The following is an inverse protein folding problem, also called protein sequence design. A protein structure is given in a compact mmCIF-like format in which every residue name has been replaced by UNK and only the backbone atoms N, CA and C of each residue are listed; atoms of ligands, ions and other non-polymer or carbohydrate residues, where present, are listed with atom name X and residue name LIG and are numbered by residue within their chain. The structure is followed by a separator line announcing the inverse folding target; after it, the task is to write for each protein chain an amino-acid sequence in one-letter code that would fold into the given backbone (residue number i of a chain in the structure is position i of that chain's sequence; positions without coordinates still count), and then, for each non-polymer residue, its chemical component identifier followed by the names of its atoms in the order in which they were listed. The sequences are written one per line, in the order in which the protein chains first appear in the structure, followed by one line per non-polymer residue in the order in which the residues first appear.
data_IF_291726411097
#
_entry.id   IF_291726411097
#
_cell.length_a   1.000
_cell.length_b   1.000
_cell.length_c   1.000
_cell.angle_alpha   90.00
_cell.angle_beta   90.00
_cell.angle_gamma   90.00
#
_symmetry.space_group_name_H-M   'P 1'
#
loop_
_entity.id
_entity.type
_entity.pdbx_description
1 polymer ?
#
# COMPACT_ATOMS: atom_id res chain seq x y z
N UNK A 1 -4.87 15.00 17.68
CA UNK A 1 -4.26 15.09 16.62
C UNK A 1 -5.73 15.83 15.57
N UNK A 2 -5.79 16.83 14.72
CA UNK A 2 -6.80 17.00 14.04
C UNK A 2 -6.38 16.18 13.07
N UNK A 3 -7.94 15.20 12.62
CA UNK A 3 -7.73 14.45 11.35
C UNK A 3 -7.56 15.33 10.05
N UNK A 4 -6.86 15.48 8.62
CA UNK A 4 -6.57 16.25 8.25
C UNK A 4 -7.13 15.23 6.95
N UNK A 5 -8.77 15.75 7.32
CA UNK A 5 -9.51 15.62 5.85
C UNK A 5 -9.01 15.54 4.67
N UNK A 6 -8.75 17.39 4.37
CA UNK A 6 -7.99 17.22 3.40
C UNK A 6 -7.16 16.50 2.15
N UNK A 7 -6.38 15.99 2.86
CA UNK A 7 -5.84 14.78 2.36
C UNK A 7 -6.06 13.44 1.99
N UNK A 8 -6.94 12.46 3.26
CA UNK A 8 -7.77 11.67 3.05
C UNK A 8 -8.52 11.88 1.97
N UNK A 9 -9.09 13.27 1.53
CA UNK A 9 -10.14 13.94 0.03
C UNK A 9 -9.19 13.52 -1.27
N UNK A 10 -7.50 13.78 -0.94
CA UNK A 10 -6.74 13.86 -2.24
C UNK A 10 -5.79 12.47 -2.57
N UNK A 11 -6.13 11.72 -1.62
CA UNK A 11 -5.40 10.40 -1.76
C UNK A 11 -7.20 9.30 -2.52
N UNK A 12 -8.52 10.03 -1.98
CA UNK A 12 -9.14 9.15 -2.34
C UNK A 12 -9.92 9.86 -3.90
N UNK A 13 -8.98 10.91 -4.08
CA UNK A 13 -8.98 11.67 -6.18
C UNK A 13 -8.08 11.01 -6.36
N UNK A 14 -6.94 10.51 -6.06
CA UNK A 14 -6.01 9.62 -6.55
C UNK A 14 -5.96 8.37 -6.78
N UNK A 15 -7.16 7.71 -6.09
CA UNK A 15 -7.70 6.16 -6.27
C UNK A 15 -8.37 6.41 -7.62
N UNK A 16 -9.40 7.51 -8.06
CA UNK A 16 -10.46 7.68 -9.08
C UNK A 16 -10.26 7.27 -10.14
N UNK A 17 -9.78 7.76 -10.97
CA UNK A 17 -8.83 7.53 -11.75
C UNK A 17 -8.55 6.00 -12.78
N UNK A 18 -8.07 5.50 -11.47
CA UNK A 18 -7.45 3.61 -10.93
C UNK A 18 -9.07 2.79 -11.26
N UNK A 19 -10.04 3.56 -10.31
CA UNK A 19 -11.30 2.68 -10.39
C UNK A 19 -11.87 2.97 -12.16
N UNK A 20 -11.47 3.54 -12.23
CA UNK A 20 -12.60 3.71 -13.47
C UNK A 20 -11.69 3.84 -14.67
N UNK A 21 -10.39 3.67 -14.36
CA UNK A 21 -9.88 2.73 -15.58
C UNK A 21 -10.43 1.13 -15.89
N UNK A 22 -9.97 0.39 -14.53
CA UNK A 22 -10.93 -0.99 -14.67
C UNK A 22 -11.98 -0.93 -15.11
N UNK A 23 -12.95 0.32 -14.58
CA UNK A 23 -14.17 -0.03 -15.15
C UNK A 23 -14.54 0.23 -16.34
N UNK A 24 -13.32 0.64 -17.62
CA UNK A 24 -13.43 0.71 -18.94
C UNK A 24 -13.79 1.80 -19.54
N UNK A 25 -13.94 3.24 -18.36
CA UNK A 25 -13.72 4.46 -19.10
C UNK A 25 -12.28 5.06 -19.64
N UNK A 26 -12.58 4.17 -21.23
CA UNK A 26 -11.06 4.35 -22.04
C UNK A 26 -10.34 6.13 -22.15
N UNK A 27 -10.98 7.38 -21.39
CA UNK A 27 -10.52 8.45 -21.15
C UNK A 27 -9.24 8.55 -20.68
N UNK A 28 -8.96 7.28 -19.57
CA UNK A 28 -8.10 7.95 -18.23
C UNK A 28 -6.67 6.84 -18.85
N UNK A 29 -5.60 7.45 -19.86
CA UNK A 29 -4.41 6.41 -20.01
C UNK A 29 -3.82 6.64 -18.66
N UNK A 30 -3.54 5.15 -17.94
CA UNK A 30 -2.94 5.58 -16.92
C UNK A 30 -3.14 5.75 -15.49
N UNK A 31 -4.22 4.54 -15.19
CA UNK A 31 -4.78 4.11 -13.97
C UNK A 31 -2.93 3.71 -12.93
N UNK A 32 -2.27 3.69 -13.32
CA UNK A 32 -0.88 3.83 -12.63
C UNK A 32 -0.57 5.06 -11.94
N UNK A 33 -0.91 6.45 -13.04
CA UNK A 33 -0.42 7.53 -12.59
C UNK A 33 -0.96 8.07 -11.15
N UNK A 34 -2.61 7.70 -11.09
CA UNK A 34 -2.97 7.32 -9.93
C UNK A 34 -2.73 6.83 -8.42
N UNK A 35 -2.41 5.82 -8.68
CA UNK A 35 -1.15 4.64 -7.58
C UNK A 35 0.15 5.84 -7.40
N UNK A 36 0.96 5.95 -8.55
CA UNK A 36 1.77 7.22 -7.59
C UNK A 36 1.82 8.00 -7.26
N UNK A 37 0.46 8.99 -7.52
CA UNK A 37 0.10 9.93 -6.46
C UNK A 37 -0.69 9.80 -5.22
N UNK A 38 -0.74 8.44 -5.07
CA UNK A 38 -1.43 7.95 -4.17
C UNK A 38 -0.41 7.13 -2.81
N UNK A 39 0.65 6.97 -3.84
CA UNK A 39 1.90 6.16 -2.61
C UNK A 39 2.80 8.14 -2.63
N UNK A 40 2.54 8.70 -3.32
CA UNK A 40 3.33 9.97 -3.12
C UNK A 40 2.88 10.83 -1.53
N UNK A 41 1.67 10.94 -1.97
CA UNK A 41 0.78 11.73 -0.80
C UNK A 41 0.91 10.44 0.47
N UNK A 42 0.85 9.55 0.63
CA UNK A 42 0.71 8.39 1.61
C UNK A 42 2.26 8.25 2.75
N UNK A 43 3.34 8.56 1.57
CA UNK A 43 4.60 8.79 1.82
C UNK A 43 4.77 9.91 2.62
N UNK A 44 4.03 11.30 2.58
CA UNK A 44 3.97 12.78 2.71
C UNK A 44 3.58 12.67 4.05
N UNK A 45 2.77 11.98 4.43
CA UNK A 45 1.19 12.33 5.08
C UNK A 45 2.12 11.63 6.44
N UNK A 46 2.78 10.51 6.33
CA UNK A 46 3.25 9.22 7.66
C UNK A 46 4.25 10.36 8.05
N UNK A 47 5.55 10.53 7.19
CA UNK A 47 6.32 11.25 7.48
C UNK A 47 6.26 12.23 8.18
N UNK A 48 4.67 12.91 8.18
CA UNK A 48 4.51 14.00 8.85
C UNK A 48 3.91 13.39 10.76
N UNK A 49 3.53 12.86 10.52
CA UNK A 49 2.75 11.87 11.37
C UNK A 49 3.67 11.43 12.54
N UNK A 50 4.90 10.69 11.98
CA UNK A 50 6.03 10.35 12.92
C UNK A 50 6.74 11.39 13.18
N UNK A 51 7.11 12.21 12.19
CA UNK A 51 7.73 13.31 12.38
C UNK A 51 7.08 14.10 13.82
N UNK A 52 5.89 14.23 14.01
CA UNK A 52 5.44 15.55 14.80
C UNK A 52 5.52 13.97 16.07
N UNK A 53 4.95 12.95 15.60
CA UNK A 53 4.85 12.69 17.56
C UNK A 53 6.36 12.17 17.78
N UNK A 54 7.89 12.00 17.08
CA UNK A 54 8.82 12.33 17.49
C UNK A 54 8.95 13.53 18.24
N UNK A 55 9.17 14.61 17.38
CA UNK A 55 9.21 15.70 17.32
C UNK A 55 8.68 16.30 19.40
N UNK A 56 7.66 15.62 19.86
CA UNK A 56 6.62 15.46 20.78
C UNK A 56 7.18 14.31 21.87
N UNK A 57 8.08 13.86 21.68
CA UNK A 57 8.63 12.71 22.40
C UNK A 57 7.24 11.69 22.26
N UNK A 58 6.68 11.32 21.51
CA UNK A 58 5.71 10.81 21.74
C UNK A 58 5.37 9.61 20.59
N UNK A 59 6.07 9.31 19.95
CA UNK A 59 6.37 7.99 19.62
C UNK A 59 6.01 6.96 19.57
N UNK A 60 5.48 5.62 19.22
CA UNK A 60 5.24 4.81 19.06
C UNK A 60 5.12 3.66 18.24
N UNK A 61 5.96 2.66 17.97
CA UNK A 61 5.93 1.86 16.61
C UNK A 61 5.04 1.27 17.10
N UNK A 62 4.78 0.52 18.03
CA UNK A 62 4.03 -0.35 18.00
C UNK A 62 2.39 0.57 17.97
N UNK A 63 2.04 1.66 19.05
CA UNK A 63 0.96 2.22 18.36
C UNK A 63 0.76 2.48 16.94
N UNK A 64 2.11 2.78 16.50
CA UNK A 64 1.69 3.10 15.05
C UNK A 64 1.27 2.17 14.04
N UNK A 65 1.93 1.07 13.95
CA UNK A 65 1.18 -0.28 13.35
C UNK A 65 -0.27 -0.75 13.97
N UNK A 66 -0.74 -0.96 14.51
CA UNK A 66 -1.71 -1.04 15.96
C UNK A 66 -2.85 -0.58 15.46
N UNK A 67 -2.52 0.69 15.12
CA UNK A 67 -3.84 1.77 14.36
C UNK A 67 -3.93 1.69 13.12
N UNK A 68 -2.66 1.44 12.49
CA UNK A 68 -2.80 0.94 10.61
C UNK A 68 -3.84 -0.37 11.19
N UNK A 69 -3.47 -1.31 11.86
CA UNK A 69 -4.05 -2.44 11.69
C UNK A 69 -5.52 -2.53 11.92
N UNK A 70 -5.76 -1.74 12.61
CA UNK A 70 -7.52 -1.68 12.86
C UNK A 70 -7.99 -0.93 11.83
N UNK A 71 -7.77 -0.38 10.92
CA UNK A 71 -8.02 0.68 10.00
C UNK A 71 -8.13 -0.32 8.23
N UNK A 72 -7.23 -1.31 8.27
CA UNK A 72 -6.85 -1.79 6.95
C UNK A 72 -6.66 -3.06 7.00
N UNK A 73 -6.97 -3.95 8.02
CA UNK A 73 -7.56 -5.30 8.40
C UNK A 73 -8.70 -5.51 8.42
N UNK A 74 -9.68 -5.18 9.06
CA UNK A 74 -11.13 -5.23 9.07
C UNK A 74 -11.26 -5.67 7.67
N UNK A 75 -11.60 -4.17 6.59
CA UNK A 75 -11.31 -4.31 5.17
C UNK A 75 -11.06 -5.55 4.44
N UNK A 76 -9.64 -5.52 4.69
CA UNK A 76 -9.11 -6.35 4.15
C UNK A 76 -9.27 -7.93 3.99
N UNK A 77 -9.74 -8.40 4.81
CA UNK A 77 -10.01 -9.31 5.97
C UNK A 77 -11.72 -9.61 4.75
N UNK A 78 -12.35 -8.87 5.33
CA UNK A 78 -13.90 -8.75 4.84
C UNK A 78 -13.54 -9.14 3.15
N UNK A 79 -13.09 -8.07 2.67
CA UNK A 79 -12.82 -8.12 1.15
C UNK A 79 -12.24 -9.54 0.67
N UNK A 80 -11.20 -10.67 1.31
CA UNK A 80 -10.71 -11.77 1.14
C UNK A 80 -11.73 -12.46 1.64
N UNK A 81 -12.39 -12.58 2.74
CA UNK A 81 -13.23 -13.88 2.60
C UNK A 81 -14.61 -13.43 1.49
N UNK A 82 -14.84 -12.50 1.58
CA UNK A 82 -16.03 -12.38 0.26
C UNK A 82 -15.61 -12.99 -1.06
N UNK A 83 -14.63 -13.12 -1.31
CA UNK A 83 -13.97 -13.27 -2.56
C UNK A 83 -13.55 -14.86 -2.36
N UNK A 84 -13.20 -15.35 -1.30
CA UNK A 84 -13.46 -16.68 -0.82
C UNK A 84 -14.92 -17.65 -1.60
N UNK A 85 -15.57 -17.18 -0.76
CA UNK A 85 -17.15 -17.46 -0.89
C UNK A 85 -17.22 -17.46 -2.41
N UNK A 86 -17.48 -16.09 -2.66
CA UNK A 86 -17.49 -15.89 -4.26
C UNK A 86 -16.92 -17.23 -4.79
N UNK A 87 -15.82 -17.20 -4.70
CA UNK A 87 -14.41 -17.67 -5.49
C UNK A 87 -14.93 -19.61 -5.51
N UNK A 88 -15.39 -19.68 -4.53
CA UNK A 88 -16.04 -21.01 -4.31
C UNK A 88 -17.21 -21.70 -5.38
N UNK A 89 -18.10 -20.57 -5.67
CA UNK A 89 -19.15 -20.69 -6.32
C UNK A 89 -18.65 -20.22 -8.02
N UNK A 90 -18.22 -19.46 -8.31
CA UNK A 90 -17.87 -18.93 -9.23
C UNK A 90 -17.16 -19.17 -10.43
N UNK A 91 -15.69 -19.97 -9.37
CA UNK A 91 -14.54 -20.39 -10.23
C UNK A 91 -14.29 -21.84 -10.89
N UNK A 92 -13.70 -22.29 -11.81
CA UNK A 92 -13.10 -23.63 -11.82
C UNK A 92 -13.04 -24.12 -10.95
N UNK A 93 -12.62 -25.27 -10.57
CA UNK A 93 -11.16 -26.00 -9.76
C UNK A 93 -10.12 -25.36 -9.68
N UNK A 94 -9.24 -25.16 -11.16
CA UNK A 94 -8.21 -24.90 -11.21
C UNK A 94 -8.16 -23.69 -11.31
N UNK A 95 -9.03 -22.61 -11.49
CA UNK A 95 -8.84 -21.36 -11.16
C UNK A 95 -9.20 -20.97 -9.71
N UNK A 96 -9.56 -21.35 -9.05
CA UNK A 96 -10.17 -21.65 -7.17
C UNK A 96 -8.49 -21.95 -6.78
N UNK A 97 -7.82 -22.91 -7.33
CA UNK A 97 -6.46 -22.96 -6.92
C UNK A 97 -5.40 -22.02 -7.02
N UNK A 98 -5.32 -21.36 -8.52
CA UNK A 98 -4.75 -20.47 -8.49
C UNK A 98 -5.07 -18.88 -7.89
N UNK A 99 -6.16 -18.28 -7.59
CA UNK A 99 -7.14 -17.76 -6.64
C UNK A 99 -6.58 -17.96 -5.17
N UNK A 100 -6.76 -19.22 -4.49
CA UNK A 100 -6.75 -19.76 -3.35
C UNK A 100 -4.70 -19.28 -2.69
N UNK A 101 -3.69 -19.45 -4.18
CA UNK A 101 -2.56 -19.15 -3.80
C UNK A 101 -2.31 -17.47 -3.88
N UNK A 102 -3.06 -17.04 -4.36
CA UNK A 102 -2.90 -15.11 -4.58
C UNK A 102 -3.52 -14.82 -3.14
N UNK A 103 -4.09 -15.60 -2.40
CA UNK A 103 -4.95 -15.16 -1.48
C UNK A 103 -3.72 -15.08 0.11
N UNK A 104 -3.49 -16.31 -0.09
CA UNK A 104 -2.29 -16.58 0.49
C UNK A 104 -0.89 -15.53 0.48
N UNK A 105 -0.77 -15.24 -1.07
CA UNK A 105 0.16 -14.28 -1.00
C UNK A 105 -0.92 -12.88 -0.58
N UNK A 106 -1.53 -12.28 -0.53
CA UNK A 106 -2.45 -11.44 -0.49
C UNK A 106 -2.56 -10.84 1.50
N UNK A 107 -2.34 -11.95 1.67
CA UNK A 107 -2.64 -12.55 3.48
C UNK A 107 -1.33 -11.68 4.22
N UNK A 108 -0.42 -12.18 3.17
CA UNK A 108 0.96 -12.11 3.83
C UNK A 108 1.75 -11.08 3.31
N UNK A 109 1.24 -9.72 2.84
CA UNK A 109 1.31 -8.60 1.78
C UNK A 109 2.71 -9.08 0.39
N UNK A 110 2.39 -9.80 0.12
CA UNK A 110 3.28 -10.27 -0.81
C UNK A 110 3.02 -10.18 -2.06
N UNK A 111 1.72 -10.15 -2.58
CA UNK A 111 1.13 -10.59 -3.42
C UNK A 111 2.05 -9.63 -4.82
N UNK A 112 1.92 -8.10 -4.53
CA UNK A 112 2.89 -8.34 -6.03
C UNK A 112 4.44 -9.09 -6.22
N UNK A 113 5.04 -9.55 -5.49
CA UNK A 113 6.04 -10.15 -5.73
C UNK A 113 5.07 -11.58 -6.37
N UNK A 114 3.98 -12.29 -6.01
CA UNK A 114 3.74 -13.41 -6.40
C UNK A 114 2.71 -13.05 -8.12
N UNK A 115 2.05 -12.33 -8.07
CA UNK A 115 1.50 -11.65 -9.60
C UNK A 115 3.13 -11.48 -10.34
N UNK A 116 3.41 -10.71 -10.27
CA UNK A 116 5.17 -10.18 -11.01
C UNK A 116 5.36 -11.81 -11.69
N UNK A 117 5.85 -12.61 -10.35
CA UNK A 117 6.62 -13.90 -11.26
C UNK A 117 5.51 -14.34 -11.95
N UNK A 118 4.55 -14.07 -12.06
CA UNK A 118 3.45 -15.16 -13.28
C UNK A 118 3.06 -13.94 -14.39
N UNK A 119 3.24 -13.08 -13.97
CA UNK A 119 3.35 -11.88 -15.63
C UNK A 119 3.99 -12.32 -17.25
N UNK A 120 5.20 -13.14 -16.16
CA UNK A 120 6.36 -13.69 -17.66
C UNK A 120 5.99 -14.82 -18.01
N UNK A 121 5.12 -15.45 -17.70
CA UNK A 121 4.54 -16.77 -18.66
C UNK A 121 3.75 -16.45 -19.99
N UNK A 122 3.87 -16.99 -20.61
CA UNK A 122 3.27 -17.28 -22.14
C UNK A 122 1.64 -17.54 -21.89
N UNK A 123 1.16 -18.57 -20.61
CA UNK A 123 0.28 -18.90 -20.15
C UNK A 123 -0.60 -18.48 -19.51
N UNK A 124 0.19 -16.97 -18.89
CA UNK A 124 -0.67 -16.29 -17.87
C UNK A 124 -2.11 -15.83 -18.30
N UNK A 125 -2.88 -15.87 -17.47
CA UNK A 125 -4.35 -15.42 -17.21
C UNK A 125 -4.46 -13.86 -17.48
N UNK A 126 -5.56 -13.89 -18.22
CA UNK A 126 -5.74 -12.00 -18.70
C UNK A 126 -5.84 -11.74 -17.24
N UNK A 127 -5.44 -9.80 -16.80
CA UNK A 127 -5.46 -9.30 -15.25
C UNK A 127 -7.10 -9.38 -14.95
N UNK A 128 -8.21 -9.51 -15.97
CA UNK A 128 -9.44 -9.16 -15.60
C UNK A 128 -9.60 -10.43 -14.93
N UNK A 129 -9.02 -11.67 -14.85
CA UNK A 129 -9.55 -12.68 -14.66
C UNK A 129 -8.93 -13.18 -13.34
N UNK A 130 -8.17 -12.17 -12.59
CA UNK A 130 -7.60 -12.89 -11.26
C UNK A 130 -8.16 -11.78 -10.57
N UNK A 131 -8.76 -12.11 -9.47
CA UNK A 131 -9.79 -11.55 -8.30
C UNK A 131 -9.00 -10.14 -7.32
N UNK A 132 -8.43 -11.14 -7.02
CA UNK A 132 -6.94 -10.11 -5.94
C UNK A 132 -5.89 -9.90 -6.70
N UNK A 133 -6.11 -9.48 -7.96
CA UNK A 133 -4.83 -8.51 -8.88
C UNK A 133 -4.73 -7.46 -8.04
N UNK A 134 -5.55 -6.26 -7.90
CA UNK A 134 -5.88 -4.91 -7.20
C UNK A 134 -4.99 -5.47 -5.98
N UNK A 135 -4.68 -6.33 -5.28
CA UNK A 135 -4.12 -6.43 -3.80
C UNK A 135 -2.35 -6.30 -3.78
N UNK A 136 -1.81 -6.01 -4.98
CA UNK A 136 -0.38 -5.58 -5.22
C UNK A 136 0.04 -4.44 -5.18
N UNK A 137 -0.50 -3.50 -5.04
CA UNK A 137 -0.35 -2.27 -4.44
C UNK A 137 -0.44 -2.19 -3.34
N UNK A 138 -1.66 -2.91 -2.27
CA UNK A 138 -1.74 -2.86 -0.99
C UNK A 138 -0.54 -3.59 -0.15
N UNK A 139 0.05 -5.04 -1.15
CA UNK A 139 1.40 -5.39 -0.64
C UNK A 139 2.74 -4.42 -0.76
N UNK A 140 2.80 -3.52 -1.60
CA UNK A 140 3.54 -2.76 -1.84
C UNK A 140 3.50 -1.69 -0.44
N UNK A 141 2.64 -1.10 -0.36
CA UNK A 141 2.11 -0.12 0.87
C UNK A 141 2.57 -0.50 2.10
N UNK A 142 2.19 -1.64 2.46
CA UNK A 142 2.02 -2.61 3.63
C UNK A 142 3.67 -2.72 3.99
N UNK A 143 4.05 -3.18 2.81
CA UNK A 143 6.16 -3.28 2.54
C UNK A 143 6.95 -2.16 3.46
N UNK A 144 6.10 -0.90 2.26
CA UNK A 144 6.53 0.32 2.74
C UNK A 144 6.35 0.96 4.10
N UNK A 145 5.62 0.97 4.60
CA UNK A 145 5.16 1.45 6.26
C UNK A 145 5.31 0.06 7.26
N UNK A 146 5.87 -1.30 7.27
CA UNK A 146 6.42 -1.81 7.86
C UNK A 146 8.38 -1.74 7.86
N UNK A 147 8.78 -0.87 6.42
CA UNK A 147 10.54 -0.82 6.80
C UNK A 147 10.59 0.94 6.53
N UNK A 148 9.78 1.70 6.50
CA UNK A 148 9.64 3.45 6.82
C UNK A 148 9.80 4.42 8.05
N UNK A 149 8.68 3.61 8.88
CA UNK A 149 8.91 4.32 10.24
C UNK A 149 10.11 3.74 11.02
N UNK A 150 10.52 2.50 11.13
CA UNK A 150 11.54 2.30 11.74
C UNK A 150 12.90 2.73 10.89
N UNK A 151 12.78 3.08 9.55
CA UNK A 151 14.25 3.71 8.77
C UNK A 151 13.96 5.35 9.61
N UNK A 152 12.99 6.24 9.47
CA UNK A 152 12.37 7.52 9.77
C UNK A 152 12.86 7.67 11.69
N UNK A 153 12.30 6.51 12.61
CA UNK A 153 12.99 6.67 13.65
C UNK A 153 14.41 6.47 13.82
N UNK A 154 14.75 5.30 13.12
CA UNK A 154 16.58 5.37 13.76
C UNK A 154 17.43 6.29 13.07
N UNK A 155 16.92 7.01 11.98
CA UNK A 155 16.82 8.47 11.67
C UNK A 155 17.45 9.50 12.15
N UNK A 156 15.90 9.75 13.08
CA UNK A 156 15.79 11.05 14.08
C UNK A 156 17.17 10.29 15.19
N UNK A 157 17.32 9.11 15.56
CA UNK A 157 18.57 9.19 16.61
C UNK A 157 20.01 9.72 16.18
N UNK A 158 20.15 9.43 14.75
CA UNK A 158 21.26 9.35 14.23
C UNK A 158 21.72 10.86 13.93
N UNK A 159 20.56 11.46 13.83
CA UNK A 159 20.03 13.17 13.59
C UNK A 159 20.39 13.91 14.50
N UNK A 160 19.69 13.60 15.83
CA UNK A 160 19.54 14.33 16.94
C UNK A 160 21.09 14.00 17.42
N UNK A 161 22.22 13.03 17.08
CA UNK A 161 23.35 12.83 17.78
C UNK A 161 24.36 14.24 16.45
N UNK A 162 23.97 14.69 15.91
CA UNK A 162 24.92 15.75 14.54
C UNK A 162 23.58 16.85 14.51
N UNK A 163 24.29 18.27 15.46
CA UNK A 163 23.64 19.57 15.39
C UNK A 163 23.26 19.88 13.86
N UNK A 164 23.29 19.25 12.79
CA UNK A 164 22.88 19.82 11.21
C UNK A 164 21.52 18.57 10.68
N UNK A 165 20.11 19.29 10.94
CA UNK A 165 19.13 18.80 10.52
C UNK A 165 18.88 18.31 9.16
N UNK A 166 20.24 18.24 8.04
CA UNK A 166 19.63 18.32 6.54
C UNK A 166 19.99 16.77 6.09
N UNK A 167 19.98 15.67 6.98
CA UNK A 167 20.55 14.48 6.53
C UNK A 167 18.55 14.03 6.67
N UNK A 168 17.80 13.85 7.09
CA UNK A 168 16.39 13.71 7.21
C UNK A 168 16.06 14.12 5.98
N UNK A 169 15.82 15.45 5.75
CA UNK A 169 15.32 15.97 4.79
C UNK A 169 15.93 15.30 3.20
N UNK A 170 17.17 15.36 3.29
CA UNK A 170 17.68 14.80 2.21
C UNK A 170 17.33 13.36 2.19
N UNK A 171 17.13 12.43 3.04
CA UNK A 171 16.93 11.24 2.82
C UNK A 171 15.25 10.89 2.11
N UNK A 172 14.77 11.80 2.83
CA UNK A 172 13.51 11.91 2.71
C UNK A 172 13.02 12.30 0.89
N UNK A 173 14.00 13.20 0.61
CA UNK A 173 13.66 13.63 -0.84
C UNK A 173 14.36 12.08 -1.97
N UNK A 174 15.40 11.16 -1.06
CA UNK A 174 16.00 10.50 -1.90
C UNK A 174 15.27 9.30 -1.93
N UNK A 175 14.03 8.81 -0.84
CA UNK A 175 13.19 7.73 -1.14
C UNK A 175 12.22 8.28 -1.91
N UNK A 176 11.89 9.38 -2.27
CA UNK A 176 10.67 9.92 -3.31
C UNK A 176 11.40 10.11 -5.09
N UNK A 177 12.72 9.93 -5.04
CA UNK A 177 13.30 10.83 -6.03
C UNK A 177 13.08 9.14 -6.94
N UNK A 178 13.39 7.75 -6.26
CA UNK A 178 13.76 6.70 -7.38
C UNK A 178 12.13 6.41 -7.23
#
# INVERSE_FOLDING_TARGET
MLHRRDIDGLRALAVLPVVLFHAGFGFFPGGFVGVDIFFVISGFLITGIIKSEIDSSRFSIINFYERRARRILPAFFAVLLATEVAGWFLLLPEDYQGFAQSAIAATLFVSNIFFWSQSNNYFDQPAETKPLLHTWSLSVEEQFYVVFPVVIFALSFLVARRKNGSALVAFAIGVFTL
#
